data_IF_317664434950
#
_entry.id   IF_317664434950
#
_cell.length_a   1.000
_cell.length_b   1.000
_cell.length_c   1.000
_cell.angle_alpha   90.00
_cell.angle_beta   90.00
_cell.angle_gamma   90.00
#
_symmetry.space_group_name_H-M   'P 1'
#
loop_
_entity.id
_entity.type
_entity.pdbx_description
1 polymer ?
#
# COMPACT_ATOMS: atom_id res chain seq x y z
N UNK A 1 -37.96 3.47 43.43
CA UNK A 1 -36.88 3.67 43.49
C UNK A 1 -36.20 2.47 42.06
N UNK A 2 -36.61 2.41 41.19
CA UNK A 2 -35.99 1.70 40.17
C UNK A 2 -35.90 2.07 38.87
N UNK A 3 -35.49 3.62 38.65
CA UNK A 3 -35.61 3.85 37.44
C UNK A 3 -34.18 4.35 37.11
N UNK A 4 -33.34 4.34 38.23
CA UNK A 4 -31.96 5.48 38.03
C UNK A 4 -31.25 4.56 37.23
N UNK A 5 -30.83 2.97 37.58
CA UNK A 5 -29.98 2.03 37.25
C UNK A 5 -29.85 1.92 36.32
N UNK A 6 -31.05 1.82 34.68
CA UNK A 6 -31.02 1.72 33.58
C UNK A 6 -30.18 2.45 32.74
N UNK A 7 -30.34 3.95 32.94
CA UNK A 7 -29.47 4.83 32.79
C UNK A 7 -27.74 4.67 32.93
N UNK A 8 -27.25 4.32 34.35
CA UNK A 8 -26.20 4.23 34.11
C UNK A 8 -25.35 2.96 33.36
N UNK A 9 -26.34 1.76 32.84
CA UNK A 9 -25.83 0.68 31.97
C UNK A 9 -25.62 1.26 30.80
N UNK A 10 -26.51 2.55 30.07
CA UNK A 10 -26.72 3.00 28.96
C UNK A 10 -25.23 3.49 28.94
N UNK A 11 -24.58 4.64 29.64
CA UNK A 11 -23.80 5.38 29.68
C UNK A 11 -22.60 4.41 29.38
N UNK A 12 -22.52 3.81 30.31
CA UNK A 12 -20.79 2.81 30.21
C UNK A 12 -21.02 1.87 29.11
N UNK A 13 -22.34 1.25 28.18
CA UNK A 13 -22.13 0.95 27.24
C UNK A 13 -21.23 1.98 25.72
N UNK A 14 -21.74 2.86 25.87
CA UNK A 14 -20.86 4.36 24.91
C UNK A 14 -19.72 4.81 25.19
N UNK A 15 -19.03 4.32 26.35
CA UNK A 15 -17.71 4.62 27.12
C UNK A 15 -16.93 3.63 26.14
N UNK A 16 -17.53 2.70 26.24
CA UNK A 16 -16.85 1.10 26.09
C UNK A 16 -16.73 0.92 24.60
N UNK A 17 -17.17 1.63 24.12
CA UNK A 17 -17.13 1.60 22.36
C UNK A 17 -16.62 3.02 21.61
N UNK A 18 -16.14 3.68 22.53
CA UNK A 18 -15.78 4.88 22.41
C UNK A 18 -14.13 4.88 22.56
N UNK A 19 -13.47 3.79 23.45
CA UNK A 19 -12.34 3.37 23.25
C UNK A 19 -11.78 2.28 22.44
N UNK A 20 -12.42 1.67 21.25
CA UNK A 20 -11.89 1.06 20.05
C UNK A 20 -11.29 1.96 18.53
N UNK A 21 -11.43 3.26 19.09
CA UNK A 21 -11.06 3.94 18.59
C UNK A 21 -9.78 4.76 18.11
N UNK A 22 -8.71 2.67 18.08
CA UNK A 22 -7.45 2.72 17.76
C UNK A 22 -7.67 2.89 16.11
N UNK A 23 -7.53 4.02 15.03
CA UNK A 23 -7.68 4.04 13.58
C UNK A 23 -5.99 3.09 13.13
N UNK A 24 -6.09 1.87 13.64
CA UNK A 24 -4.93 1.05 12.88
C UNK A 24 -5.83 0.02 12.69
N UNK A 25 -6.26 -0.33 11.20
CA UNK A 25 -7.35 -1.51 10.85
C UNK A 25 -8.53 -0.80 10.71
N UNK A 26 -8.82 -0.11 9.32
CA UNK A 26 -9.93 -0.39 8.40
C UNK A 26 -10.22 -1.60 8.51
N UNK A 27 -11.13 -2.25 8.53
CA UNK A 27 -12.15 -3.45 7.85
C UNK A 27 -12.69 -3.56 6.51
N UNK A 28 -12.63 -4.61 6.11
CA UNK A 28 -12.44 -4.49 4.47
C UNK A 28 -13.79 -3.71 3.84
N UNK A 29 -14.81 -3.78 4.83
CA UNK A 29 -15.78 -3.19 4.17
C UNK A 29 -15.97 -1.44 4.36
N UNK A 30 -15.23 -0.83 4.61
CA UNK A 30 -14.87 0.67 5.14
C UNK A 30 -14.01 0.58 3.65
N UNK A 31 -12.60 -0.31 3.54
CA UNK A 31 -12.25 -0.15 2.04
C UNK A 31 -13.21 0.11 0.97
N UNK A 32 -13.79 -0.88 1.29
CA UNK A 32 -15.36 -1.20 -0.26
C UNK A 32 -16.03 -0.07 -0.23
N UNK A 33 -16.63 0.62 0.89
CA UNK A 33 -17.51 1.79 1.19
C UNK A 33 -16.43 2.66 0.86
N UNK A 34 -15.28 3.39 1.06
CA UNK A 34 -14.30 4.36 0.59
C UNK A 34 -13.83 4.13 -0.75
N UNK A 35 -13.97 3.04 -0.86
CA UNK A 35 -13.35 3.36 -2.68
C UNK A 35 -13.59 3.94 -3.71
N UNK A 36 -13.27 4.85 -3.79
CA UNK A 36 -13.51 6.11 -5.39
C UNK A 36 -12.89 5.96 -6.33
N UNK A 37 -13.53 4.77 -7.23
CA UNK A 37 -12.74 5.04 -8.54
C UNK A 37 -12.25 6.29 -9.86
N UNK A 38 -12.91 7.10 -8.85
CA UNK A 38 -12.84 8.01 -9.64
C UNK A 38 -11.27 9.03 -8.90
N UNK A 39 -11.49 8.72 -8.10
CA UNK A 39 -9.82 9.44 -7.17
C UNK A 39 -8.55 8.42 -7.56
N UNK A 40 -8.89 7.65 -7.60
CA UNK A 40 -7.95 6.39 -8.71
C UNK A 40 -6.82 7.30 -9.24
N UNK A 41 -7.62 7.84 -10.08
CA UNK A 41 -6.61 8.90 -11.86
C UNK A 41 -5.94 9.57 -10.94
N UNK A 42 -6.22 10.24 -9.48
CA UNK A 42 -5.00 10.88 -9.04
C UNK A 42 -3.90 10.52 -7.83
N UNK A 43 -3.97 9.07 -8.17
CA UNK A 43 -2.48 7.89 -7.72
C UNK A 43 -1.92 7.43 -9.27
N UNK A 44 -0.49 7.82 -8.61
CA UNK A 44 0.54 7.40 -9.24
C UNK A 44 1.06 6.26 -8.95
N UNK A 45 1.10 5.40 -9.84
CA UNK A 45 1.66 4.05 -9.52
C UNK A 45 3.03 3.64 -10.51
N UNK A 46 4.17 3.24 -10.19
CA UNK A 46 5.34 2.81 -10.88
C UNK A 46 5.85 1.65 -9.94
N UNK A 47 5.51 0.56 -10.78
CA UNK A 47 6.34 -0.70 -10.57
C UNK A 47 7.42 -1.54 -11.16
N UNK A 48 8.55 -2.00 -10.60
CA UNK A 48 9.44 -2.34 -11.43
C UNK A 48 9.73 -4.00 -10.62
N UNK A 49 10.31 -4.78 -11.62
CA UNK A 49 11.59 -5.88 -11.21
C UNK A 49 12.91 -5.34 -11.10
N UNK A 50 13.76 -5.05 -10.12
CA UNK A 50 14.89 -5.07 -9.55
C UNK A 50 15.43 -6.54 -8.84
N UNK A 51 16.81 -5.90 -8.65
CA UNK A 51 17.49 -6.72 -8.37
C UNK A 51 17.96 -6.08 -6.83
N UNK A 52 18.66 -6.99 -5.95
CA UNK A 52 18.65 -6.84 -4.57
C UNK A 52 19.67 -5.32 -4.54
N UNK A 53 20.49 -5.46 -5.42
CA UNK A 53 21.46 -4.17 -4.97
C UNK A 53 21.06 -2.87 -5.57
N UNK A 54 19.92 -2.76 -6.65
CA UNK A 54 19.25 -1.85 -7.11
C UNK A 54 18.09 -1.46 -6.07
N UNK A 55 17.55 -2.44 -4.73
CA UNK A 55 16.71 -1.43 -4.02
C UNK A 55 17.74 -1.20 -2.98
N UNK A 56 19.18 -2.05 -2.72
CA UNK A 56 19.81 -1.31 -1.89
C UNK A 56 20.41 0.17 -2.01
N UNK A 57 20.53 0.31 -3.49
CA UNK A 57 20.62 2.23 -3.63
C UNK A 57 19.83 2.77 -3.75
N UNK A 58 18.58 2.45 -4.01
CA UNK A 58 17.56 3.40 -4.06
C UNK A 58 17.31 3.84 -2.36
N UNK A 59 17.48 2.98 -1.45
CA UNK A 59 17.51 3.23 -0.04
C UNK A 59 18.77 4.21 0.51
N UNK A 60 19.35 3.74 0.13
CA UNK A 60 21.02 4.78 0.21
C UNK A 60 21.50 6.11 -0.10
N UNK A 61 20.84 6.23 -1.42
CA UNK A 61 20.71 7.54 -2.07
C UNK A 61 19.56 8.36 -2.43
N UNK A 62 19.85 9.52 -2.08
CA UNK A 62 18.78 10.83 -1.91
C UNK A 62 18.06 10.77 -3.82
N UNK A 63 18.55 10.53 -4.41
CA UNK A 63 17.96 10.94 -5.75
C UNK A 63 18.50 9.07 -6.23
N UNK A 64 18.39 7.82 -6.14
CA UNK A 64 18.46 7.12 -6.91
C UNK A 64 17.33 6.88 -8.09
N UNK A 65 17.77 6.54 -9.31
CA UNK A 65 16.88 6.15 -10.31
C UNK A 65 16.55 5.30 -10.26
N UNK A 66 15.43 4.49 -10.43
CA UNK A 66 15.23 3.08 -10.52
C UNK A 66 15.09 2.43 -12.24
N UNK A 67 15.46 1.62 -12.74
CA UNK A 67 15.31 1.50 -14.05
C UNK A 67 14.98 0.00 -14.07
N UNK A 68 13.61 -0.07 -14.77
CA UNK A 68 13.12 -2.05 -15.07
C UNK A 68 14.25 -2.72 -15.80
N UNK A 69 14.63 -3.55 -14.94
CA UNK A 69 15.55 -4.32 -15.88
C UNK A 69 14.69 -5.58 -16.64
N UNK A 70 15.11 -6.25 -17.50
CA UNK A 70 15.12 -7.17 -18.57
C UNK A 70 15.18 -8.34 -18.02
N UNK A 71 14.20 -9.61 -18.92
CA UNK A 71 14.57 -10.96 -17.60
C UNK A 71 15.59 -11.43 -18.01
N UNK A 72 16.43 -10.74 -19.14
CA UNK A 72 17.66 -11.75 -19.02
C UNK A 72 18.55 -11.27 -18.13
N UNK A 73 18.60 -9.59 -17.86
CA UNK A 73 19.21 -9.16 -16.58
C UNK A 73 18.88 -9.68 -15.32
N UNK A 74 17.58 -9.96 -14.79
CA UNK A 74 17.25 -10.84 -13.74
C UNK A 74 17.13 -12.18 -13.65
N UNK A 75 17.66 -12.79 -14.34
CA UNK A 75 18.16 -14.07 -15.20
C UNK A 75 19.09 -14.50 -13.79
N UNK A 76 19.01 -15.78 -13.06
CA UNK A 76 19.73 -16.27 -11.97
C UNK A 76 19.92 -15.76 -11.10
N UNK A 77 19.26 -14.49 -10.48
CA UNK A 77 18.95 -13.33 -9.40
C UNK A 77 17.84 -13.43 -8.27
N UNK A 78 18.41 -12.73 -7.13
CA UNK A 78 16.82 -12.60 -6.50
C UNK A 78 16.90 -11.12 -7.22
N UNK A 79 15.22 -11.93 -7.48
CA UNK A 79 13.84 -10.70 -7.71
C UNK A 79 13.09 -10.37 -6.71
N UNK A 80 13.05 -8.92 -6.67
CA UNK A 80 11.91 -7.86 -5.95
C UNK A 80 11.03 -7.25 -7.00
N UNK A 81 9.72 -7.03 -6.56
CA UNK A 81 9.32 -6.30 -6.69
C UNK A 81 8.89 -4.97 -5.56
N UNK A 82 9.45 -3.86 -6.37
CA UNK A 82 9.41 -2.60 -6.51
C UNK A 82 8.22 -1.93 -6.39
N UNK A 83 7.31 -1.21 -5.90
CA UNK A 83 5.70 -0.67 -6.28
C UNK A 83 6.25 1.00 -5.64
N UNK A 84 6.28 1.78 -6.25
CA UNK A 84 5.97 3.22 -6.13
C UNK A 84 4.70 4.14 -5.63
N UNK A 85 4.27 4.42 -4.89
CA UNK A 85 3.22 5.37 -4.89
C UNK A 85 3.28 6.56 -4.60
N UNK A 86 2.33 7.20 -5.12
CA UNK A 86 2.24 8.99 -4.94
C UNK A 86 1.07 9.40 -5.26
N UNK A 87 0.51 10.30 -4.39
CA UNK A 87 -0.86 10.34 -4.27
C UNK A 87 -0.82 12.13 -4.85
N UNK A 88 -1.05 12.46 -6.32
CA UNK A 88 -0.90 13.39 -6.83
C UNK A 88 -2.45 14.12 -6.29
N UNK A 89 -3.80 13.94 -5.43
CA UNK A 89 -4.91 14.52 -5.61
C UNK A 89 -4.85 14.91 -4.35
N UNK A 90 -6.16 15.47 -3.80
CA UNK A 90 -6.40 16.24 -2.79
C UNK A 90 -6.31 15.90 -1.17
N UNK A 91 -7.09 14.35 -1.30
CA UNK A 91 -7.45 13.88 0.04
C UNK A 91 -6.51 12.70 0.36
N UNK A 92 -6.30 12.61 1.52
CA UNK A 92 -5.71 11.05 1.86
C UNK A 92 -6.37 10.16 1.37
N UNK A 93 -5.27 9.26 1.13
CA UNK A 93 -5.48 7.64 0.35
C UNK A 93 -5.23 6.94 0.92
N UNK A 94 -5.27 5.72 0.46
CA UNK A 94 -5.35 4.37 0.96
C UNK A 94 -5.88 3.39 0.33
N UNK A 95 -5.19 2.23 0.28
CA UNK A 95 -5.63 0.67 -0.26
C UNK A 95 -5.19 -0.45 -0.44
N UNK A 96 -5.46 -1.28 -1.73
CA UNK A 96 -4.68 -2.11 -2.17
C UNK A 96 -4.34 -1.90 -3.51
N UNK A 97 -3.64 -2.31 -3.98
CA UNK A 97 -2.74 -2.45 -5.23
C UNK A 97 -2.39 -4.20 -5.47
N UNK A 98 -3.24 -4.53 -6.52
CA UNK A 98 -2.99 -5.32 -7.13
C UNK A 98 -1.94 -5.32 -8.17
N UNK A 99 -1.03 -6.31 -8.29
CA UNK A 99 0.30 -6.50 -9.36
C UNK A 99 0.06 -7.81 -9.79
N UNK A 100 -0.03 -8.06 -10.94
CA UNK A 100 0.45 -9.09 -11.77
C UNK A 100 1.53 -9.38 -12.56
N UNK A 101 2.20 -9.99 -12.20
CA UNK A 101 3.74 -10.07 -13.24
C UNK A 101 3.09 -11.03 -14.33
N UNK A 102 3.78 -11.04 -15.07
CA UNK A 102 3.69 -11.98 -16.65
C UNK A 102 4.39 -13.45 -15.87
N UNK A 103 3.91 -14.71 -16.36
CA UNK A 103 4.30 -15.77 -15.64
C UNK A 103 4.20 -16.13 -14.36
N UNK A 104 3.52 -15.03 -13.95
CA UNK A 104 3.02 -15.59 -12.34
C UNK A 104 1.30 -15.66 -12.54
N UNK A 105 0.91 -16.86 -12.02
CA UNK A 105 -0.31 -17.39 -11.81
C UNK A 105 -1.16 -16.44 -11.01
N UNK A 106 -0.89 -15.57 -10.14
CA UNK A 106 -1.57 -15.29 -8.85
C UNK A 106 -0.84 -14.06 -8.76
N UNK A 107 -1.97 -12.64 -9.23
CA UNK A 107 -1.64 -11.23 -8.74
C UNK A 107 -0.94 -11.33 -6.90
N UNK A 108 0.31 -10.50 -7.03
CA UNK A 108 0.49 -9.77 -5.88
C UNK A 108 -0.37 -9.07 -5.21
N UNK A 109 -1.49 -9.22 -4.12
CA UNK A 109 -1.72 -7.91 -3.22
C UNK A 109 -0.73 -7.56 -2.24
N UNK A 110 -0.84 -5.90 -2.87
CA UNK A 110 0.25 -4.80 -1.83
C UNK A 110 -0.79 -4.15 -1.33
N UNK A 111 -0.72 -3.25 0.32
CA UNK A 111 -1.18 -3.00 1.48
C UNK A 111 -0.39 -1.61 1.00
N UNK A 112 -1.11 -0.78 0.53
CA UNK A 112 -0.71 0.88 0.75
C UNK A 112 -0.92 1.60 1.76
N UNK A 113 -0.44 1.91 2.72
CA UNK A 113 -0.66 2.70 3.81
C UNK A 113 -1.35 4.20 3.30
N UNK A 114 -1.45 4.89 4.48
CA UNK A 114 -2.08 6.39 4.41
C UNK A 114 -1.22 6.85 3.57
N UNK A 115 -1.15 7.36 2.70
CA UNK A 115 -0.65 8.73 1.65
C UNK A 115 -1.35 10.45 2.30
N UNK A 116 -1.02 11.19 2.29
CA UNK A 116 -1.74 12.29 2.84
C UNK A 116 -1.82 13.07 1.18
N UNK A 117 -2.63 13.85 1.00
CA UNK A 117 -3.15 14.30 -0.05
C UNK A 117 -2.51 15.47 -0.35
N UNK A 118 -2.58 16.66 -1.01
CA UNK A 118 -2.23 18.34 -1.06
C UNK A 118 -1.62 18.98 -2.65
N UNK A 119 -1.81 17.90 -3.81
CA UNK A 119 -1.55 18.04 -4.94
C UNK A 119 -0.45 18.24 -5.10
N UNK A 120 0.96 18.31 -4.55
CA UNK A 120 2.71 18.50 -4.83
C UNK A 120 3.21 17.59 -3.97
N UNK A 121 2.95 16.23 -3.86
CA UNK A 121 3.65 15.64 -3.33
C UNK A 121 4.42 15.11 -3.78
N UNK A 122 6.23 15.84 -3.31
CA UNK A 122 7.60 15.43 -4.08
C UNK A 122 8.03 14.30 -4.01
N UNK A 123 7.75 13.01 -3.17
CA UNK A 123 7.87 12.06 -2.82
C UNK A 123 7.17 10.88 -3.50
N UNK A 124 7.71 9.88 -3.49
CA UNK A 124 7.17 7.87 -3.57
C UNK A 124 6.84 7.31 -2.29
N UNK A 125 6.24 6.65 -1.90
CA UNK A 125 6.08 5.42 -0.75
C UNK A 125 6.24 4.55 -1.49
N UNK A 126 7.50 4.07 -1.41
CA UNK A 126 8.10 2.79 -1.47
C UNK A 126 7.58 1.52 -1.26
N UNK A 127 7.40 0.71 -1.72
CA UNK A 127 7.03 -0.92 -1.00
C UNK A 127 7.97 -1.92 -1.95
N UNK A 128 8.76 -2.83 -1.04
CA UNK A 128 9.38 -3.75 -1.58
C UNK A 128 9.10 -5.11 -1.57
N UNK A 129 8.34 -6.34 -2.16
CA UNK A 129 8.50 -7.56 -1.70
C UNK A 129 9.80 -8.52 -2.24
N UNK A 130 9.80 -9.21 -2.19
CA UNK A 130 10.72 -10.54 -2.11
C UNK A 130 9.74 -11.48 -2.99
N UNK A 131 9.74 -11.85 -4.39
CA UNK A 131 9.30 -12.23 -5.17
C UNK A 131 9.88 -13.64 -6.13
N UNK A 132 11.75 -13.87 -5.80
CA UNK A 132 11.82 -15.30 -5.82
C UNK A 132 12.95 -14.92 -6.46
N UNK A 133 13.67 -16.26 -7.61
CA UNK A 133 14.75 -16.17 -8.32
C UNK A 133 14.35 -16.65 -9.32
N UNK A 134 14.87 -15.89 -10.70
CA UNK A 134 15.01 -16.03 -11.56
C UNK A 134 13.72 -16.03 -12.59
N UNK A 135 13.23 -15.14 -13.36
CA UNK A 135 12.54 -15.54 -14.67
C UNK A 135 13.01 -15.92 -15.65
N UNK A 136 11.83 -16.92 -15.84
CA UNK A 136 12.97 -17.83 -17.54
C UNK A 136 13.06 -16.67 -18.81
N UNK A 137 14.03 -16.66 -19.00
CA UNK A 137 13.84 -15.64 -20.41
C UNK A 137 13.23 -16.60 -21.32
N UNK A 138 12.25 -15.88 -22.03
CA UNK A 138 11.46 -16.12 -22.99
C UNK A 138 12.34 -15.78 -24.31
#
# INVERSE_FOLDING_TARGET
MIRLWKSVLFLFCICFFCNVARADGLDLFSHLYLSNKKYAKNIEVHAYLVTKEQVAKLFSEENAEVTQKTNKELYGQEVFLLVRVKNNGEYMSFGLLNCKISNQGVPITIEIGMMPGGGNMKFFHDSVLYIGKGFIPN
#
